data_IF_264087513118
#
_entry.id   IF_264087513118
#
_cell.length_a   1.000
_cell.length_b   1.000
_cell.length_c   1.000
_cell.angle_alpha   90.00
_cell.angle_beta   90.00
_cell.angle_gamma   90.00
#
_symmetry.space_group_name_H-M   'P 1'
#
loop_
_entity.id
_entity.type
_entity.pdbx_description
1 polymer ?
#
# COMPACT_ATOMS: atom_id res chain seq x y z
N UNK A 1 -3.13 -14.97 3.85
CA UNK A 1 -1.88 -14.34 4.88
C UNK A 1 -1.14 -15.48 5.44
N UNK A 2 -0.05 -15.53 4.74
CA UNK A 2 1.45 -15.96 5.15
C UNK A 2 1.48 -16.65 7.12
N UNK A 3 0.95 -15.48 7.93
CA UNK A 3 1.09 -15.98 9.26
C UNK A 3 -0.02 -16.71 9.48
N UNK A 4 0.64 -17.66 10.61
CA UNK A 4 -0.26 -18.22 11.31
C UNK A 4 -0.96 -18.06 12.33
N UNK A 5 -2.23 -18.18 12.64
CA UNK A 5 -2.83 -19.69 12.18
C UNK A 5 -3.52 -18.63 10.40
N UNK A 6 -3.17 -19.33 9.37
CA UNK A 6 -3.89 -19.40 8.45
C UNK A 6 -5.19 -19.24 8.35
N UNK A 7 -6.04 -18.45 8.13
CA UNK A 7 -7.42 -17.95 8.28
C UNK A 7 -7.91 -17.89 6.27
N UNK A 8 -8.97 -18.77 6.12
CA UNK A 8 -9.16 -18.75 4.58
C UNK A 8 -11.09 -19.42 5.36
N UNK A 9 -11.51 -19.07 3.53
CA UNK A 9 -13.15 -19.02 3.77
C UNK A 9 -13.81 -19.98 4.67
N UNK A 10 -12.98 -21.56 3.91
CA UNK A 10 -13.31 -23.17 4.52
C UNK A 10 -12.94 -23.19 5.93
N UNK A 11 -11.86 -22.70 6.40
CA UNK A 11 -12.01 -22.36 8.11
C UNK A 11 -13.00 -21.53 8.74
N UNK A 12 -13.30 -20.77 8.66
CA UNK A 12 -14.31 -19.97 9.06
C UNK A 12 -15.30 -20.09 8.91
N UNK A 13 -16.10 -21.12 8.07
CA UNK A 13 -16.59 -22.16 8.52
C UNK A 13 -16.73 -22.99 8.88
N UNK A 14 -15.65 -23.87 9.41
CA UNK A 14 -15.49 -24.99 10.48
C UNK A 14 -15.48 -24.15 12.03
N UNK A 15 -14.86 -23.44 11.64
CA UNK A 15 -14.69 -22.21 13.37
C UNK A 15 -15.53 -20.55 13.14
N UNK A 16 -16.16 -20.15 13.82
CA UNK A 16 -16.12 -19.00 14.28
C UNK A 16 -14.82 -18.27 15.18
N UNK A 17 -14.15 -18.71 15.78
CA UNK A 17 -12.81 -18.56 16.74
C UNK A 17 -11.84 -17.98 14.97
N UNK A 18 -12.05 -18.50 13.95
CA UNK A 18 -11.42 -17.54 13.11
C UNK A 18 -11.37 -16.44 12.99
N UNK A 19 -12.42 -15.73 12.90
CA UNK A 19 -12.73 -14.62 13.07
C UNK A 19 -12.13 -13.69 14.34
N UNK A 20 -11.92 -14.29 15.41
CA UNK A 20 -11.45 -13.51 16.70
C UNK A 20 -9.72 -13.43 15.92
N UNK A 21 -9.13 -14.73 15.59
CA UNK A 21 -7.75 -14.40 15.15
C UNK A 21 -7.48 -13.00 14.36
N UNK A 22 -8.85 -13.05 13.26
CA UNK A 22 -8.73 -12.07 12.08
C UNK A 22 -8.62 -10.99 13.01
N UNK A 23 -9.53 -10.41 13.90
CA UNK A 23 -9.35 -9.11 14.75
C UNK A 23 -8.49 -9.19 15.41
N UNK A 24 -8.09 -9.78 16.05
CA UNK A 24 -6.48 -9.85 16.95
C UNK A 24 -5.45 -9.67 15.80
N UNK A 25 -5.32 -10.16 14.89
CA UNK A 25 -4.28 -9.74 14.05
C UNK A 25 -4.12 -8.22 13.40
N UNK A 26 -5.84 -7.92 13.21
CA UNK A 26 -5.37 -6.02 13.00
C UNK A 26 -5.36 -5.49 14.61
N UNK A 27 -5.58 -5.81 15.43
CA UNK A 27 -5.32 -5.12 16.72
C UNK A 27 -3.94 -5.06 16.67
N UNK A 28 -3.26 -5.83 16.95
CA UNK A 28 -1.30 -6.51 16.69
C UNK A 28 -0.82 -5.24 15.58
N UNK A 29 -1.45 -5.83 14.78
CA UNK A 29 -0.61 -4.55 13.41
C UNK A 29 -0.94 -3.14 13.93
N UNK A 30 -2.10 -3.09 13.77
CA UNK A 30 -2.32 -1.06 14.80
C UNK A 30 -1.48 -0.89 15.60
N UNK A 31 -1.23 -1.73 17.19
CA UNK A 31 -1.17 -1.41 18.02
C UNK A 31 0.46 -1.42 17.67
N UNK A 32 1.27 -2.53 16.69
CA UNK A 32 2.53 -2.13 16.51
C UNK A 32 3.23 -0.93 15.81
N UNK A 33 1.84 -0.53 14.61
CA UNK A 33 1.82 0.77 13.85
C UNK A 33 2.12 2.29 14.90
N UNK A 34 1.37 2.09 15.86
CA UNK A 34 0.90 3.08 16.91
C UNK A 34 2.13 3.31 17.80
N UNK A 35 2.79 1.85 18.10
CA UNK A 35 4.22 1.37 18.87
C UNK A 35 5.34 2.68 18.43
N UNK A 36 5.49 2.14 16.64
CA UNK A 36 6.72 2.77 15.78
C UNK A 36 6.23 4.32 15.55
N UNK A 37 5.24 5.17 15.68
CA UNK A 37 4.94 6.26 15.44
C UNK A 37 4.97 7.14 17.01
N UNK A 38 4.67 6.40 17.58
CA UNK A 38 4.64 7.31 19.13
C UNK A 38 5.98 7.17 19.77
N UNK A 39 6.83 6.27 19.31
CA UNK A 39 8.64 6.28 19.94
C UNK A 39 9.20 6.52 18.69
N UNK A 40 9.83 7.19 18.55
CA UNK A 40 11.12 7.85 17.73
C UNK A 40 11.94 7.11 18.13
N UNK A 41 12.32 6.95 19.68
CA UNK A 41 13.53 5.92 20.18
C UNK A 41 13.26 4.31 19.38
N UNK A 42 12.29 3.93 19.47
CA UNK A 42 11.82 2.67 19.04
C UNK A 42 11.95 2.31 17.77
N UNK A 43 11.85 2.87 17.02
CA UNK A 43 11.72 3.08 15.62
C UNK A 43 13.37 3.45 14.58
N UNK A 44 13.85 4.55 15.52
CA UNK A 44 15.39 4.29 15.29
C UNK A 44 16.42 3.47 15.68
N UNK A 45 16.05 2.82 17.01
CA UNK A 45 16.39 1.46 17.50
C UNK A 45 16.27 0.14 16.27
N UNK A 46 15.39 0.49 15.81
CA UNK A 46 14.74 -0.71 15.19
C UNK A 46 15.18 -1.07 13.57
N UNK A 47 15.60 0.09 13.07
CA UNK A 47 15.93 0.44 11.56
C UNK A 47 17.62 0.83 11.82
N UNK A 48 18.06 1.31 13.07
CA UNK A 48 19.35 1.83 12.77
C UNK A 48 20.17 0.20 13.14
N UNK A 49 19.67 -0.23 13.91
CA UNK A 49 19.97 -1.66 14.02
C UNK A 49 20.90 -2.16 13.24
N UNK A 50 22.10 -2.94 13.44
CA UNK A 50 22.97 -3.55 12.32
C UNK A 50 22.73 -5.06 12.58
N UNK A 51 22.17 -5.82 11.20
CA UNK A 51 22.60 -5.22 9.43
C UNK A 51 21.13 -4.44 9.13
N UNK A 52 20.30 -4.12 9.51
CA UNK A 52 18.92 -3.36 8.77
C UNK A 52 19.63 -2.06 8.01
N UNK A 53 20.36 -0.97 9.09
CA UNK A 53 20.87 0.09 8.87
C UNK A 53 21.47 0.12 7.60
N UNK A 54 22.01 -0.96 6.97
CA UNK A 54 22.70 -0.48 5.79
C UNK A 54 21.66 -0.55 4.75
N UNK A 55 20.74 -1.20 4.66
CA UNK A 55 19.44 -0.98 3.64
C UNK A 55 18.57 0.00 3.61
N UNK A 56 18.05 0.72 4.72
CA UNK A 56 17.63 1.89 5.00
C UNK A 56 17.98 3.39 5.77
N UNK A 57 19.35 3.54 5.70
CA UNK A 57 20.22 5.18 6.04
C UNK A 57 20.59 5.52 4.35
N UNK A 58 20.61 6.63 4.73
CA UNK A 58 20.87 7.46 3.64
C UNK A 58 22.51 7.91 4.08
N UNK A 59 23.18 9.31 3.45
CA UNK A 59 24.34 9.30 2.89
C UNK A 59 24.63 9.89 4.05
N UNK A 60 23.75 10.19 5.26
CA UNK A 60 23.91 11.73 6.17
C UNK A 60 23.76 10.66 7.30
N UNK A 61 23.95 9.22 7.50
CA UNK A 61 23.46 8.37 8.48
C UNK A 61 21.84 8.47 9.11
N UNK A 62 21.40 9.08 8.79
CA UNK A 62 19.82 9.74 8.64
C UNK A 62 18.89 9.00 8.24
N UNK A 63 17.35 8.01 9.31
CA UNK A 63 16.30 7.52 8.63
C UNK A 63 15.51 8.38 8.81
N UNK A 64 14.97 9.93 8.64
CA UNK A 64 14.42 10.84 8.95
C UNK A 64 13.33 10.72 7.88
N UNK A 65 13.87 10.45 6.69
CA UNK A 65 13.04 10.60 5.27
C UNK A 65 11.70 9.15 5.22
N UNK A 66 12.71 8.02 5.23
CA UNK A 66 11.69 6.78 5.75
C UNK A 66 10.98 7.11 6.37
N UNK A 67 11.45 7.44 7.72
CA UNK A 67 10.15 7.63 9.15
C UNK A 67 9.02 8.49 8.36
N UNK A 68 9.63 9.40 7.98
CA UNK A 68 8.22 10.69 7.67
C UNK A 68 7.50 9.90 6.00
N UNK A 69 8.08 9.01 5.20
CA UNK A 69 7.11 8.31 4.19
C UNK A 69 6.53 7.05 4.67
N UNK A 70 6.95 6.57 5.71
CA UNK A 70 6.40 5.50 6.26
C UNK A 70 4.82 6.11 7.12
N UNK A 71 5.40 7.15 7.88
CA UNK A 71 4.63 7.93 8.75
C UNK A 71 3.20 8.19 7.83
N UNK A 72 3.36 9.08 6.53
CA UNK A 72 1.97 9.39 6.48
C UNK A 72 0.86 8.55 5.62
N UNK A 73 1.84 7.17 5.22
CA UNK A 73 0.22 6.28 5.10
C UNK A 73 0.30 5.06 5.54
N UNK A 74 0.72 5.24 7.34
CA UNK A 74 0.74 4.08 8.12
C UNK A 74 -0.95 3.70 8.15
N UNK A 75 -1.52 4.23 8.13
CA UNK A 75 -3.24 3.27 8.33
C UNK A 75 -3.83 3.14 7.11
N UNK A 76 -3.05 3.23 5.57
CA UNK A 76 -4.18 3.33 4.36
C UNK A 76 -4.24 2.02 4.42
N UNK A 77 -3.11 1.03 4.30
CA UNK A 77 -3.37 -0.32 4.29
C UNK A 77 -4.21 -1.09 5.20
N UNK A 78 -4.14 -0.83 6.64
CA UNK A 78 -4.86 -1.54 7.73
C UNK A 78 -6.59 -1.04 7.05
N UNK A 79 -7.04 0.54 6.66
CA UNK A 79 -8.36 0.61 6.62
C UNK A 79 -8.50 -0.57 5.16
N UNK A 80 -7.86 -0.42 4.28
CA UNK A 80 -8.26 -1.13 2.81
C UNK A 80 -8.71 -2.94 3.32
N UNK A 81 -7.88 -3.50 4.40
CA UNK A 81 -7.94 -4.70 4.90
C UNK A 81 -9.51 -4.79 5.82
N UNK A 82 -9.59 -3.73 6.90
CA UNK A 82 -10.54 -3.63 7.07
C UNK A 82 -11.56 -4.13 6.51
N UNK A 83 -11.63 -2.91 5.38
CA UNK A 83 -13.21 -3.02 4.49
C UNK A 83 -13.31 -4.21 3.44
N UNK A 84 -12.10 -4.58 3.24
CA UNK A 84 -12.44 -6.39 2.79
C UNK A 84 -12.56 -7.45 3.75
N UNK A 85 -12.15 -7.04 4.84
CA UNK A 85 -12.94 -7.95 6.15
C UNK A 85 -14.50 -8.02 6.57
N UNK A 86 -14.98 -6.89 6.63
CA UNK A 86 -16.21 -6.45 6.44
C UNK A 86 -17.11 -6.98 5.39
N UNK A 87 -16.71 -6.43 4.15
CA UNK A 87 -17.20 -6.90 2.59
C UNK A 87 -17.24 -7.87 2.99
N UNK A 88 -16.63 -8.96 3.10
CA UNK A 88 -16.74 -10.38 3.27
C UNK A 88 -17.65 -11.25 3.97
N UNK A 89 -17.48 -9.99 5.39
CA UNK A 89 -18.70 -10.28 5.99
C UNK A 89 -19.93 -10.22 5.70
N UNK A 90 -20.11 -8.44 5.20
CA UNK A 90 -21.43 -8.51 4.29
C UNK A 90 -21.91 -9.34 3.65
N UNK A 91 -21.35 -9.93 2.82
CA UNK A 91 -21.55 -11.23 2.01
C UNK A 91 -22.18 -12.32 2.59
N UNK A 92 -21.28 -12.66 3.27
CA UNK A 92 -21.63 -14.11 4.50
C UNK A 92 -22.79 -13.85 5.32
N UNK A 93 -22.88 -12.32 5.59
CA UNK A 93 -24.61 -12.46 6.10
C UNK A 93 -25.82 -12.29 5.07
N UNK A 94 -25.49 -11.63 3.93
CA UNK A 94 -26.07 -11.78 2.77
C UNK A 94 -26.98 -10.18 2.94
N UNK A 95 -26.07 -9.23 3.39
CA UNK A 95 -26.60 -7.70 3.87
C UNK A 95 -26.14 -7.31 2.45
N UNK A 96 -24.71 -7.74 1.56
CA UNK A 96 -24.52 -7.66 0.10
C UNK A 96 -24.80 -9.03 -0.79
N UNK A 97 -25.33 -8.49 -2.09
CA UNK A 97 -25.34 -9.36 -3.21
C UNK A 97 -24.48 -8.44 -4.49
N UNK A 98 -23.44 -9.20 -4.47
CA UNK A 98 -22.76 -9.05 -5.87
C UNK A 98 -22.99 -9.84 -7.14
N UNK A 99 -23.40 -10.65 -7.03
CA UNK A 99 -24.39 -11.66 -8.31
C UNK A 99 -24.29 -11.08 -9.33
N UNK A 100 -25.22 -10.27 -9.06
CA UNK A 100 -26.02 -9.37 -10.56
C UNK A 100 -25.14 -8.29 -10.84
N UNK A 101 -25.76 -8.04 -11.92
CA UNK A 101 -25.07 -7.02 -12.65
C UNK A 101 -26.00 -4.82 -11.98
N UNK A 102 -27.02 -5.27 -11.79
CA UNK A 102 -28.03 -4.45 -10.45
C UNK A 102 -26.99 -3.41 -9.40
N UNK A 103 -27.56 -2.77 -8.88
CA UNK A 103 -27.04 -1.45 -8.18
C UNK A 103 -26.84 -2.65 -6.91
N UNK A 104 -25.94 -2.33 -5.73
CA UNK A 104 -25.33 -3.40 -4.80
C UNK A 104 -26.48 -3.19 -4.08
N UNK A 105 -27.18 -2.12 -3.66
CA UNK A 105 -28.35 -2.05 -2.66
C UNK A 105 -29.72 -1.27 -3.28
N UNK A 106 -30.74 -1.31 -2.84
CA UNK A 106 -31.87 -1.19 -3.47
C UNK A 106 -31.64 0.50 -4.04
N UNK A 107 -32.16 0.84 -4.84
CA UNK A 107 -32.27 1.69 -5.48
C UNK A 107 -31.85 3.76 -4.62
N UNK A 108 -32.70 3.61 -3.44
CA UNK A 108 -33.04 4.65 -3.19
C UNK A 108 -31.58 5.04 -2.06
N UNK A 109 -31.61 3.73 -1.55
CA UNK A 109 -30.78 3.81 -1.14
C UNK A 109 -28.55 4.00 -1.44
N UNK A 110 -28.42 3.04 -2.36
CA UNK A 110 -27.73 3.33 -3.29
C UNK A 110 -27.26 4.46 -3.83
N UNK A 111 -28.39 5.43 -4.20
CA UNK A 111 -28.29 6.93 -4.39
C UNK A 111 -27.64 7.53 -3.05
N UNK A 112 -27.96 7.22 -1.94
CA UNK A 112 -27.95 7.17 -0.69
C UNK A 112 -26.32 7.60 -0.48
N UNK A 113 -26.11 6.52 -0.68
CA UNK A 113 -24.53 5.83 -0.57
C UNK A 113 -23.78 6.60 -1.08
N UNK A 114 -24.08 6.55 -2.21
CA UNK A 114 -23.18 7.25 -3.41
C UNK A 114 -23.04 8.57 -3.14
N UNK A 115 -23.86 9.46 -2.59
CA UNK A 115 -23.70 10.72 -2.73
C UNK A 115 -23.36 10.87 -1.27
N UNK A 116 -23.38 9.97 -0.42
CA UNK A 116 -22.15 10.11 0.73
C UNK A 116 -20.72 9.86 0.03
N UNK A 117 -20.80 9.09 -0.53
CA UNK A 117 -19.51 8.79 -1.15
C UNK A 117 -18.96 9.81 -1.94
N UNK A 118 -19.34 11.04 -2.80
CA UNK A 118 -19.44 12.36 -2.97
C UNK A 118 -18.90 13.15 -2.20
N UNK A 119 -19.78 13.65 -1.34
CA UNK A 119 -19.63 14.38 0.03
C UNK A 119 -17.95 14.18 0.65
N UNK A 120 -18.28 12.84 1.06
CA UNK A 120 -16.95 12.32 1.62
C UNK A 120 -15.67 12.95 0.61
N UNK A 121 -15.32 12.44 -0.55
CA UNK A 121 -14.52 12.70 -1.66
C UNK A 121 -14.54 14.18 -1.53
N UNK A 122 -15.40 15.12 -2.12
CA UNK A 122 -15.38 16.44 -1.83
C UNK A 122 -14.90 17.13 -0.72
N UNK A 123 -15.60 16.43 0.51
CA UNK A 123 -14.76 17.08 1.86
C UNK A 123 -13.11 17.07 1.95
N UNK A 124 -12.88 15.72 1.53
CA UNK A 124 -11.60 15.43 1.66
C UNK A 124 -10.57 16.59 0.51
N UNK A 125 -10.99 16.61 -0.67
CA UNK A 125 -10.41 17.55 -1.57
C UNK A 125 -10.84 18.84 -1.01
N UNK A 126 -12.04 19.02 -0.54
CA UNK A 126 -11.89 21.07 0.08
C UNK A 126 -10.72 20.94 1.35
N UNK A 127 -10.40 19.38 2.28
CA UNK A 127 -9.68 19.96 3.00
C UNK A 127 -8.00 20.10 2.60
N UNK A 128 -7.97 18.87 1.40
CA UNK A 128 -6.58 19.25 1.03
C UNK A 128 -5.90 20.60 0.32
N UNK A 129 -7.31 21.45 -0.28
CA UNK A 129 -7.12 23.00 -0.72
C UNK A 129 -6.86 23.99 0.85
N UNK A 130 -7.75 23.81 1.40
CA UNK A 130 -7.58 24.33 2.38
C UNK A 130 -6.54 24.30 3.42
N UNK A 131 -6.08 23.82 3.73
CA UNK A 131 -4.89 22.95 4.47
C UNK A 131 -3.60 23.99 3.65
N UNK A 132 -3.16 24.89 4.79
CA UNK A 132 -2.34 25.69 4.51
C UNK A 132 -0.55 25.18 5.29
N UNK A 133 -0.83 24.77 6.21
CA UNK A 133 0.31 24.19 6.76
C UNK A 133 0.52 22.14 6.86
N UNK A 134 1.78 22.38 5.53
CA UNK A 134 1.59 21.11 5.24
C UNK A 134 2.21 20.20 6.22
N UNK A 135 3.33 20.28 7.60
CA UNK A 135 3.37 19.61 8.20
C UNK A 135 1.84 18.90 9.13
N UNK A 136 1.49 20.36 9.46
CA UNK A 136 -0.49 19.58 10.48
C UNK A 136 -1.05 18.80 9.26
N UNK A 137 -0.85 19.04 7.87
CA UNK A 137 -1.88 18.65 7.17
C UNK A 137 -1.56 17.21 7.35
N UNK A 138 -0.03 16.62 7.09
CA UNK A 138 0.24 15.60 7.02
C UNK A 138 -0.07 14.49 8.12
N UNK A 139 -0.14 15.32 9.66
CA UNK A 139 -0.65 14.32 10.54
C UNK A 139 -1.60 13.73 10.14
N UNK A 140 -2.70 14.79 10.28
CA UNK A 140 -3.94 14.52 10.19
C UNK A 140 -4.47 13.65 9.14
N UNK A 141 -3.30 13.52 7.59
CA UNK A 141 -3.73 12.88 6.70
C UNK A 141 -4.18 11.27 6.55
N UNK A 142 -2.69 10.88 7.46
CA UNK A 142 -3.16 9.68 7.58
C UNK A 142 -4.35 8.81 8.34
N UNK A 143 -4.66 9.90 9.20
CA UNK A 143 -6.21 9.76 9.85
C UNK A 143 -7.61 9.64 8.98
N UNK A 144 -7.61 10.70 8.51
CA UNK A 144 -8.27 11.18 7.20
C UNK A 144 -8.42 10.23 5.79
N UNK A 145 -7.10 9.64 5.54
CA UNK A 145 -7.37 9.29 4.36
C UNK A 145 -8.48 7.45 4.46
N UNK A 146 -8.73 7.26 5.16
CA UNK A 146 -9.71 6.61 5.07
C UNK A 146 -11.14 7.02 4.61
N UNK A 147 -11.45 8.62 4.49
CA UNK A 147 -12.70 8.99 4.04
C UNK A 147 -12.65 9.07 2.32
N UNK A 148 -11.39 9.28 1.62
CA UNK A 148 -11.61 9.37 0.39
C UNK A 148 -11.36 7.74 0.01
N UNK A 149 -10.94 7.00 0.77
CA UNK A 149 -10.01 5.34 0.24
C UNK A 149 -11.81 4.90 -0.03
N UNK A 150 -12.60 4.85 1.29
CA UNK A 150 -14.22 4.33 1.24
C UNK A 150 -14.94 5.17 0.16
N UNK A 151 -15.18 6.22 0.28
CA UNK A 151 -15.76 7.10 -0.56
C UNK A 151 -15.69 6.54 -2.18
N UNK A 152 -14.31 6.11 -2.67
CA UNK A 152 -13.85 5.89 -3.75
C UNK A 152 -14.64 4.76 -4.20
N UNK A 153 -14.30 3.67 -3.13
CA UNK A 153 -14.87 2.52 -2.96
C UNK A 153 -16.52 2.10 -3.62
N UNK A 154 -17.02 2.97 -2.25
CA UNK A 154 -18.37 3.40 -2.27
C UNK A 154 -19.29 4.01 -4.00
N UNK A 155 -18.56 5.08 -4.65
CA UNK A 155 -18.89 5.91 -5.70
C UNK A 155 -18.43 4.59 -6.55
N UNK A 156 -17.77 3.96 -6.80
CA UNK A 156 -17.35 2.87 -7.83
C UNK A 156 -18.01 1.60 -7.87
N UNK A 157 -18.43 1.27 -6.55
CA UNK A 157 -18.78 -0.38 -6.47
C UNK A 157 -20.42 -0.83 -6.23
N UNK A 158 -20.96 0.47 -5.69
CA UNK A 158 -22.55 0.66 -5.27
C UNK A 158 -23.51 0.20 -6.53
N UNK A 159 -23.04 1.49 -8.03
CA UNK A 159 -23.80 1.48 -8.87
C UNK A 159 -23.12 0.24 -10.03
N UNK A 160 -24.46 -0.75 -10.28
CA UNK A 160 -24.23 -1.48 -11.30
C UNK A 160 -23.64 -1.18 -12.39
N UNK A 161 -23.73 0.15 -13.20
CA UNK A 161 -23.22 0.13 -14.37
C UNK A 161 -22.03 0.86 -14.56
N UNK A 162 -21.48 1.52 -13.03
CA UNK A 162 -20.04 1.54 -12.71
C UNK A 162 -19.21 0.74 -12.34
N UNK A 163 -19.89 -0.49 -11.83
CA UNK A 163 -18.96 -1.49 -11.09
C UNK A 163 -18.78 -2.25 -12.15
N UNK A 164 -19.76 -2.98 -13.41
CA UNK A 164 -19.43 -3.15 -14.28
C UNK A 164 -18.57 -3.12 -15.45
N UNK A 165 -18.60 -1.76 -15.72
CA UNK A 165 -17.69 -1.22 -16.89
C UNK A 165 -16.58 -0.61 -16.02
N UNK A 166 -15.41 -0.65 -16.85
CA UNK A 166 -13.99 -0.45 -16.46
C UNK A 166 -13.32 -0.17 -18.18
N UNK A 167 -12.07 0.86 -17.78
CA UNK A 167 -11.00 0.60 -18.90
C UNK A 167 -10.27 -0.31 -18.66
N UNK A 168 -9.72 -1.27 -19.48
CA UNK A 168 -8.89 -2.29 -19.21
C UNK A 168 -7.08 -1.63 -19.32
N UNK A 169 -7.22 0.05 -19.96
CA UNK A 169 -5.30 0.47 -20.34
C UNK A 169 -5.61 0.86 -18.79
N UNK A 170 -6.23 1.77 -17.68
CA UNK A 170 -6.25 2.00 -16.91
C UNK A 170 -6.42 0.87 -15.69
N UNK A 171 -6.93 -0.11 -15.74
CA UNK A 171 -6.59 -1.24 -15.05
C UNK A 171 -5.72 -1.30 -15.07
N UNK A 172 -4.88 -1.43 -16.48
CA UNK A 172 -3.19 -1.98 -16.75
C UNK A 172 -2.66 -1.30 -16.10
N UNK A 173 -2.70 -0.02 -15.90
CA UNK A 173 -2.05 1.13 -15.39
C UNK A 173 -2.08 0.65 -13.04
N UNK A 174 -3.23 0.98 -12.86
CA UNK A 174 -3.40 0.40 -11.56
C UNK A 174 -2.57 -1.33 -11.41
N UNK A 175 -2.65 -1.97 -12.04
CA UNK A 175 -1.79 -3.24 -11.61
C UNK A 175 -0.63 -3.16 -11.47
N UNK A 176 0.22 -2.02 -11.87
CA UNK A 176 1.58 -1.81 -11.78
C UNK A 176 1.73 0.05 -11.16
N UNK A 177 0.74 -0.05 -10.37
CA UNK A 177 0.77 1.43 -9.76
C UNK A 177 2.06 1.11 -8.79
N UNK A 178 2.31 0.58 -7.90
CA UNK A 178 3.35 0.60 -7.43
C UNK A 178 4.31 0.61 -7.89
N UNK A 179 5.40 -0.12 -8.29
CA UNK A 179 6.18 0.13 -9.53
C UNK A 179 6.06 1.55 -10.09
N UNK A 180 5.19 1.94 -11.01
CA UNK A 180 5.13 3.36 -10.98
C UNK A 180 5.26 4.10 -10.08
N UNK A 181 4.54 4.13 -9.39
CA UNK A 181 5.29 5.08 -7.77
C UNK A 181 6.93 5.09 -7.38
N UNK A 182 7.19 3.88 -7.09
CA UNK A 182 8.95 3.83 -6.52
C UNK A 182 9.47 4.35 -7.79
N UNK A 183 9.16 3.16 -9.43
CA UNK A 183 10.69 4.44 -10.13
C UNK A 183 10.65 5.31 -10.71
N UNK A 184 9.43 6.16 -10.40
CA UNK A 184 9.49 7.26 -10.83
C UNK A 184 10.84 8.27 -10.43
N UNK A 185 10.95 8.02 -8.92
CA UNK A 185 11.70 8.47 -8.02
C UNK A 185 13.08 8.03 -9.12
N UNK A 186 13.58 6.92 -9.43
CA UNK A 186 15.05 6.63 -10.21
C UNK A 186 15.31 6.34 -11.53
N UNK A 187 13.99 7.13 -12.24
CA UNK A 187 13.76 7.18 -13.65
C UNK A 187 13.65 8.35 -14.10
N UNK A 188 12.86 9.26 -13.65
CA UNK A 188 11.99 10.40 -13.90
C UNK A 188 12.81 11.59 -13.37
N UNK A 189 12.74 11.16 -11.73
CA UNK A 189 12.88 12.69 -10.76
C UNK A 189 14.59 12.53 -11.37
N UNK A 190 15.28 13.57 -11.02
CA UNK A 190 16.39 13.55 -10.95
C UNK A 190 16.84 14.59 -9.69
N UNK A 191 18.19 14.83 -9.55
CA UNK A 191 18.58 15.75 -8.14
C UNK A 191 18.03 16.11 -6.89
N UNK A 192 17.59 14.88 -6.60
CA UNK A 192 16.54 14.65 -5.38
C UNK A 192 15.66 14.99 -5.66
N UNK A 193 14.44 14.77 -6.27
CA UNK A 193 13.61 15.45 -6.90
C UNK A 193 12.85 16.44 -7.33
N UNK A 194 14.42 17.92 -7.52
CA UNK A 194 14.34 18.83 -7.73
C UNK A 194 14.37 18.77 -9.15
N UNK A 195 14.35 18.22 -10.16
CA UNK A 195 14.51 17.76 -11.48
C UNK A 195 13.79 17.07 -12.53
N UNK A 196 13.81 17.09 -13.65
CA UNK A 196 13.32 16.32 -14.24
C UNK A 196 14.27 15.73 -15.57
N UNK A 197 14.19 14.31 -15.93
CA UNK A 197 15.23 13.74 -16.94
C UNK A 197 14.59 14.97 -18.03
N UNK A 198 15.62 15.20 -18.71
CA UNK A 198 16.22 15.64 -20.05
C UNK A 198 16.83 14.42 -21.16
N UNK A 199 16.20 13.75 -22.13
CA UNK A 199 16.89 13.18 -22.83
C UNK A 199 16.72 14.02 -24.57
N UNK A 200 15.51 14.74 -24.31
CA UNK A 200 15.96 15.42 -25.85
C UNK A 200 15.72 17.21 -25.61
N UNK A 201 16.80 18.14 -25.09
CA UNK A 201 17.11 19.26 -25.01
C UNK A 201 16.41 19.97 -26.02
N UNK A 202 15.61 21.17 -25.47
CA UNK A 202 14.68 21.95 -26.62
C UNK A 202 13.24 22.09 -26.75
N UNK A 203 13.05 20.07 -27.15
CA UNK A 203 11.85 19.78 -27.46
C UNK A 203 11.04 19.48 -26.18
N UNK A 204 10.69 20.32 -25.10
CA UNK A 204 9.68 19.85 -24.16
C UNK A 204 8.61 18.76 -24.00
N UNK A 205 7.53 19.04 -24.69
CA UNK A 205 6.65 17.78 -25.22
C UNK A 205 6.86 16.68 -25.69
N UNK A 206 8.15 16.55 -26.45
CA UNK A 206 8.49 15.03 -26.88
C UNK A 206 9.71 14.85 -26.06
N UNK A 207 10.26 15.15 -25.25
CA UNK A 207 10.80 14.53 -24.13
C UNK A 207 10.06 14.22 -22.81
N UNK A 208 8.74 14.96 -22.66
CA UNK A 208 8.14 14.36 -21.51
C UNK A 208 7.37 12.78 -22.14
N UNK A 209 7.02 12.82 -23.48
CA UNK A 209 6.29 11.61 -24.53
C UNK A 209 7.38 10.69 -24.34
N UNK A 210 8.62 11.11 -24.64
CA UNK A 210 9.56 9.84 -24.75
C UNK A 210 9.91 9.12 -23.56
N UNK A 211 10.41 10.04 -22.71
CA UNK A 211 10.93 9.68 -21.12
C UNK A 211 9.43 9.05 -20.22
N UNK A 212 8.61 9.35 -20.20
CA UNK A 212 7.31 8.69 -19.86
C UNK A 212 6.74 7.42 -20.59
N UNK A 213 7.13 7.63 -22.19
CA UNK A 213 7.34 5.71 -22.30
C UNK A 213 7.67 4.96 -22.05
N UNK A 214 9.48 5.34 -21.97
CA UNK A 214 10.48 4.66 -21.01
C UNK A 214 10.25 4.36 -19.66
N UNK A 215 10.05 5.07 -19.20
CA UNK A 215 9.67 5.28 -17.69
C UNK A 215 8.66 4.11 -17.61
N UNK A 216 7.25 3.87 -17.98
CA UNK A 216 6.25 3.18 -17.70
C UNK A 216 6.51 1.23 -18.48
N UNK A 217 7.39 1.90 -19.47
CA UNK A 217 8.23 0.04 -20.10
C UNK A 217 9.07 -0.19 -19.17
N UNK A 218 9.50 0.20 -18.28
CA UNK A 218 10.58 0.05 -17.05
C UNK A 218 9.85 -0.67 -16.43
N UNK A 219 9.02 0.55 -15.80
CA UNK A 219 7.76 -0.10 -14.58
C UNK A 219 7.18 -1.29 -14.95
N UNK A 220 6.42 -1.61 -16.03
CA UNK A 220 5.97 -2.98 -16.27
C UNK A 220 6.81 -4.29 -16.35
N UNK A 221 8.26 -4.05 -16.85
CA UNK A 221 8.98 -4.79 -16.79
C UNK A 221 9.87 -5.34 -15.32
N UNK A 222 9.79 -4.27 -14.70
CA UNK A 222 10.06 -4.81 -12.82
C UNK A 222 8.69 -5.49 -12.29
N UNK A 223 7.52 -4.92 -12.56
CA UNK A 223 6.26 -5.54 -12.13
C UNK A 223 6.37 -7.13 -12.37
N UNK A 224 6.80 -7.53 -13.73
CA UNK A 224 6.68 -8.97 -13.84
C UNK A 224 8.17 -9.85 -13.62
N UNK A 225 9.04 -8.45 -13.21
CA UNK A 225 10.45 -9.46 -12.61
C UNK A 225 9.71 -9.72 -10.90
N UNK A 226 9.06 -8.55 -10.27
CA UNK A 226 9.29 -8.78 -8.78
C UNK A 226 7.62 -9.58 -8.59
N UNK A 227 6.83 -9.59 -9.48
CA UNK A 227 5.79 -10.87 -9.53
C UNK A 227 6.46 -11.95 -9.38
N UNK A 228 7.29 -12.63 -9.78
CA UNK A 228 8.49 -13.54 -10.22
C UNK A 228 9.45 -13.66 -9.14
N UNK A 229 9.39 -12.98 -8.52
CA UNK A 229 10.44 -13.01 -7.52
C UNK A 229 9.90 -13.18 -6.31
N UNK A 230 8.26 -12.52 -5.47
CA UNK A 230 7.59 -12.49 -4.92
C UNK A 230 7.02 -13.77 -4.53
N UNK A 231 6.95 -15.10 -5.30
CA UNK A 231 6.12 -16.43 -5.30
C UNK A 231 7.24 -16.91 -5.08
N UNK A 232 8.67 -16.52 -5.22
CA UNK A 232 9.56 -17.23 -4.38
C UNK A 232 10.51 -17.30 -3.29
N UNK A 233 10.08 -15.97 -3.24
CA UNK A 233 10.53 -15.05 -1.77
C UNK A 233 9.83 -15.56 -1.02
N UNK A 234 8.48 -15.20 -1.13
CA UNK A 234 7.15 -15.35 0.00
C UNK A 234 6.31 -16.78 -0.75
N UNK A 235 6.57 -17.48 -0.06
CA UNK A 235 5.50 -18.41 -0.55
C UNK A 235 4.58 -18.93 0.41
N UNK A 236 3.58 -19.12 -0.06
CA UNK A 236 2.08 -19.88 0.67
C UNK A 236 2.13 -20.72 1.94
N UNK A 237 3.27 -21.38 1.92
CA UNK A 237 3.33 -22.58 3.00
C UNK A 237 4.33 -21.61 4.03
N UNK A 238 3.70 -21.85 5.47
CA UNK A 238 4.96 -21.27 6.43
C UNK A 238 5.97 -21.25 6.72
N UNK A 239 5.96 -22.91 6.31
CA UNK A 239 7.43 -23.21 6.57
C UNK A 239 8.33 -23.17 5.93
N UNK A 240 7.89 -23.14 4.36
CA UNK A 240 8.52 -22.78 2.90
C UNK A 240 9.39 -21.06 3.56
N UNK A 241 8.40 -20.48 3.96
CA UNK A 241 8.35 -19.05 4.34
C UNK A 241 9.43 -18.77 5.46
N UNK A 242 9.31 -19.52 6.09
CA UNK A 242 10.19 -19.66 7.49
C UNK A 242 11.71 -20.14 7.13
N UNK A 243 11.64 -21.15 6.07
CA UNK A 243 13.36 -21.03 5.22
C UNK A 243 13.48 -20.64 4.66
N UNK A 244 12.75 -19.73 3.67
CA UNK A 244 13.67 -18.64 3.22
C UNK A 244 13.57 -17.54 3.60
N UNK A 245 12.65 -16.92 5.21
CA UNK A 245 14.12 -16.12 5.83
C UNK A 245 14.76 -16.49 6.15
N UNK A 246 15.40 -17.19 6.97
CA UNK A 246 16.02 -18.01 7.60
C UNK A 246 17.95 -17.92 6.68
N UNK A 247 17.27 -18.84 5.32
CA UNK A 247 18.11 -18.59 4.54
C UNK A 247 18.49 -16.92 4.06
N UNK A 248 17.49 -16.01 3.62
CA UNK A 248 17.56 -14.58 3.60
C UNK A 248 18.85 -13.53 4.97
N UNK A 249 18.24 -13.84 6.35
CA UNK A 249 18.95 -13.46 6.91
C UNK A 249 20.36 -13.85 7.26
N UNK A 250 20.68 -15.40 6.79
CA UNK A 250 22.32 -16.28 6.96
C UNK A 250 23.19 -16.01 6.00
N UNK A 251 22.08 -15.13 4.75
CA UNK A 251 23.33 -14.49 3.21
C UNK A 251 23.50 -12.93 3.70
N UNK A 252 22.29 -12.56 4.48
CA UNK A 252 22.41 -10.91 4.66
C UNK A 252 23.76 -10.55 5.85
N UNK A 253 23.55 -11.78 6.69
CA UNK A 253 24.50 -11.29 7.92
C UNK A 253 26.25 -11.25 7.63
N UNK A 254 26.56 -12.92 6.63
CA UNK A 254 28.10 -12.88 6.54
C UNK A 254 28.34 -11.65 5.05
N UNK A 255 27.77 -11.05 3.78
CA UNK A 255 27.00 -9.72 3.41
C UNK A 255 27.67 -8.57 3.89
N UNK A 256 27.08 -8.73 5.45
CA UNK A 256 27.08 -7.23 6.30
C UNK A 256 28.67 -7.23 7.41
N UNK A 257 29.13 -8.60 7.22
CA UNK A 257 29.94 -8.60 7.68
C UNK A 257 31.38 -8.31 7.35
N UNK A 258 31.21 -8.79 5.99
CA UNK A 258 31.93 -8.71 4.32
C UNK A 258 32.33 -7.21 4.38
N UNK A 259 31.06 -6.33 4.50
CA UNK A 259 31.31 -4.89 4.10
C UNK A 259 31.11 -4.25 5.34
N UNK A 260 31.87 -4.89 6.10
CA UNK A 260 32.54 -4.33 7.19
C UNK A 260 30.71 -3.51 8.28
N UNK A 261 29.64 -3.84 8.12
CA UNK A 261 28.36 -2.95 8.38
C UNK A 261 28.09 -3.87 9.95
N UNK A 262 28.86 -4.97 10.04
CA UNK A 262 28.97 -5.63 11.66
C UNK A 262 30.27 -5.77 11.92
N UNK A 263 30.52 -5.52 12.94
CA UNK A 263 31.65 -5.88 13.62
C UNK A 263 31.73 -6.65 14.63
N UNK A 264 31.98 -7.62 14.51
CA UNK A 264 31.64 -8.86 15.71
C UNK A 264 33.09 -8.77 16.97
#
# INVERSE_FOLDING_TARGET
>A
MAIWPHVTAASTEAGKVHYFYMVAKFVILITLIALFYMSEVFFDKVFLLRPIKSLFVLQDDSISEWRFRWSLDRYSVVYGMVFGFVYELAKKYKFIDDSNNENLFSRIFSSFVVFLGLLGLGSYVIFTFLCKNKVECNQFHSYLTIVPIVSFILIRNVPGWLRTKYSSFFAWFGKISLELFISQYHIWLAADTHGVLVLIPSYPVLNVIITSFIFICISHEISKITGALTKHAIPSEWKALLRNFIIFCLILLPVCISHGVLSI
#
